data_IF_411993736100
#
_entry.id   IF_411993736100
#
_cell.length_a   1.000
_cell.length_b   1.000
_cell.length_c   1.000
_cell.angle_alpha   90.00
_cell.angle_beta   90.00
_cell.angle_gamma   90.00
#
_symmetry.space_group_name_H-M   'P 1'
#
loop_
_entity.id
_entity.type
_entity.pdbx_description
1 polymer ?
#
# COMPACT_ATOMS: atom_id res chain seq x y z
N UNK A 1 -34.61 0.51 -4.08
CA UNK A 1 -34.04 1.46 -4.52
C UNK A 1 -33.53 2.21 -3.54
N UNK A 2 -32.36 2.04 -3.25
CA UNK A 2 -31.35 2.59 -2.72
C UNK A 2 -31.13 4.25 -2.87
N UNK A 3 -31.41 5.16 -2.28
CA UNK A 3 -31.18 6.58 -2.31
C UNK A 3 -29.52 7.42 -3.28
N UNK A 4 -29.09 6.33 -4.00
CA UNK A 4 -28.32 6.69 -4.65
C UNK A 4 -28.48 7.21 -6.29
N UNK A 5 -27.95 8.72 -6.70
CA UNK A 5 -28.68 9.38 -7.95
C UNK A 5 -28.04 8.17 -8.92
N UNK A 6 -26.93 7.23 -8.83
CA UNK A 6 -26.85 6.39 -9.92
C UNK A 6 -26.52 4.73 -9.00
N UNK A 7 -26.58 3.81 -9.93
CA UNK A 7 -26.06 2.49 -9.75
C UNK A 7 -24.77 2.31 -9.52
N UNK A 8 -23.88 2.35 -9.10
CA UNK A 8 -22.45 2.08 -9.31
C UNK A 8 -22.20 0.55 -8.82
N UNK A 9 -20.91 -0.04 -9.41
CA UNK A 9 -20.89 -1.37 -8.91
C UNK A 9 -20.74 -1.85 -7.99
N UNK A 10 -19.86 -0.82 -6.92
CA UNK A 10 -19.90 -1.22 -5.37
C UNK A 10 -21.35 -1.12 -4.21
N UNK A 11 -22.28 -0.39 -5.08
CA UNK A 11 -23.71 -0.30 -4.32
C UNK A 11 -24.19 -1.99 -4.81
N UNK A 12 -24.27 -2.18 -5.96
CA UNK A 12 -24.26 -4.02 -6.16
C UNK A 12 -24.07 -4.89 -5.44
N UNK A 13 -22.09 -4.50 -5.53
CA UNK A 13 -21.70 -5.79 -4.45
C UNK A 13 -22.02 -5.58 -3.11
N UNK A 14 -22.19 -4.33 -2.57
CA UNK A 14 -23.23 -4.15 -1.41
C UNK A 14 -24.76 -4.84 -0.67
N UNK A 15 -25.37 -4.70 -1.61
CA UNK A 15 -26.33 -5.32 -2.04
C UNK A 15 -26.44 -6.54 -2.25
N UNK A 16 -25.47 -7.23 -2.78
CA UNK A 16 -25.27 -8.84 -3.12
C UNK A 16 -25.18 -9.60 -1.49
N UNK A 17 -24.07 -8.50 -0.96
CA UNK A 17 -23.54 -9.18 0.24
C UNK A 17 -24.72 -8.67 1.65
N UNK A 18 -25.56 -8.32 1.23
CA UNK A 18 -26.98 -7.45 2.38
C UNK A 18 -27.76 -9.00 1.91
N UNK A 19 -27.84 -8.94 0.75
CA UNK A 19 -28.62 -10.49 0.43
C UNK A 19 -28.40 -11.70 0.98
N UNK A 20 -27.16 -11.80 0.74
CA UNK A 20 -26.59 -13.27 0.85
C UNK A 20 -26.40 -13.64 2.74
N UNK A 21 -26.91 -12.44 3.34
CA UNK A 21 -26.68 -12.55 4.71
C UNK A 21 -28.59 -12.28 5.46
N UNK A 22 -29.54 -11.94 4.28
CA UNK A 22 -30.38 -11.71 5.45
C UNK A 22 -30.85 -10.77 5.55
N UNK A 23 -29.96 -9.34 5.39
CA UNK A 23 -30.08 -8.24 5.79
C UNK A 23 -30.69 -7.29 4.71
N UNK A 24 -31.93 -6.62 5.53
CA UNK A 24 -32.72 -5.67 4.77
C UNK A 24 -32.19 -4.23 5.22
N UNK A 25 -32.54 -3.13 4.14
CA UNK A 25 -32.22 -2.13 3.98
C UNK A 25 -33.46 -1.55 4.50
N UNK A 26 -33.56 -0.48 6.24
CA UNK A 26 -34.74 0.02 6.54
C UNK A 26 -34.92 1.63 6.15
N UNK A 27 -34.07 2.00 5.10
CA UNK A 27 -33.82 3.26 5.02
C UNK A 27 -35.67 3.83 4.42
N UNK A 28 -35.79 5.17 4.57
CA UNK A 28 -36.90 5.32 4.38
C UNK A 28 -36.71 6.80 3.33
N UNK A 29 -37.58 6.39 1.75
CA UNK A 29 -37.17 6.98 0.43
C UNK A 29 -37.05 8.41 1.03
N UNK A 30 -37.89 9.15 1.93
CA UNK A 30 -37.94 10.83 1.98
C UNK A 30 -37.00 11.10 3.54
N UNK A 31 -35.89 10.04 3.62
CA UNK A 31 -35.37 10.59 4.79
C UNK A 31 -34.49 11.89 4.06
N UNK A 32 -33.85 12.55 5.14
CA UNK A 32 -32.72 13.89 4.43
C UNK A 32 -31.10 13.46 4.53
N UNK A 33 -30.49 14.15 3.96
CA UNK A 33 -29.27 13.37 3.67
C UNK A 33 -28.10 13.00 4.41
N UNK A 34 -27.84 11.99 5.03
CA UNK A 34 -26.60 11.94 5.81
C UNK A 34 -24.90 12.60 5.83
N UNK A 35 -25.06 12.98 5.19
CA UNK A 35 -23.88 14.06 4.32
C UNK A 35 -24.37 14.87 3.28
N UNK A 36 -23.97 16.21 3.52
CA UNK A 36 -24.23 17.34 2.13
C UNK A 36 -22.56 17.92 2.01
N UNK A 37 -21.97 17.99 0.85
CA UNK A 37 -20.95 18.66 0.37
C UNK A 37 -20.70 19.35 -0.77
N UNK A 38 -21.42 20.68 -1.12
CA UNK A 38 -22.07 20.85 -2.54
C UNK A 38 -23.29 20.07 -3.73
N UNK A 39 -22.55 19.57 -4.46
CA UNK A 39 -24.01 18.97 -5.23
C UNK A 39 -23.68 17.78 -4.48
N UNK A 40 -22.92 17.11 -4.01
CA UNK A 40 -22.43 15.68 -3.70
C UNK A 40 -23.75 15.28 -2.00
N UNK A 41 -24.75 14.58 -2.37
CA UNK A 41 -25.34 14.18 -1.34
C UNK A 41 -25.04 12.82 -0.83
N UNK A 42 -24.85 12.35 0.44
CA UNK A 42 -24.46 10.56 1.09
C UNK A 42 -25.11 10.62 1.97
N UNK A 43 -25.64 8.89 1.67
CA UNK A 43 -26.62 8.40 2.41
C UNK A 43 -25.56 7.28 3.42
N UNK A 44 -25.36 7.72 4.85
CA UNK A 44 -24.49 6.76 5.37
C UNK A 44 -25.97 5.79 5.75
N UNK A 45 -25.50 4.14 5.49
CA UNK A 45 -26.13 2.81 6.05
C UNK A 45 -26.33 3.09 7.13
N UNK A 46 -27.51 3.41 7.95
CA UNK A 46 -27.86 3.04 9.40
C UNK A 46 -28.08 1.32 9.49
N UNK A 47 -27.05 0.93 8.91
CA UNK A 47 -26.71 -0.82 9.29
C UNK A 47 -26.41 -0.91 10.47
N UNK A 48 -27.92 -1.30 11.27
CA UNK A 48 -27.64 -1.74 12.39
C UNK A 48 -27.62 -3.44 12.37
N UNK A 49 -26.96 -3.84 12.47
CA UNK A 49 -26.71 -5.39 12.30
C UNK A 49 -27.15 -6.19 13.50
N UNK A 50 -28.17 -6.61 13.74
CA UNK A 50 -28.19 -7.66 14.52
C UNK A 50 -27.45 -8.59 14.51
N UNK A 51 -26.16 -8.57 14.94
CA UNK A 51 -25.11 -9.68 14.73
C UNK A 51 -25.79 -10.41 15.45
N UNK A 52 -25.89 -12.07 15.47
CA UNK A 52 -25.74 -13.20 15.47
C UNK A 52 -24.06 -13.07 16.83
N UNK A 53 -23.49 -11.90 16.51
CA UNK A 53 -22.02 -12.65 17.43
C UNK A 53 -22.32 -11.92 18.63
N UNK A 54 -23.12 -10.91 18.96
CA UNK A 54 -22.96 -10.58 19.99
C UNK A 54 -23.52 -11.52 21.53
N UNK A 55 -24.50 -12.44 21.41
CA UNK A 55 -25.25 -13.23 21.74
C UNK A 55 -24.21 -14.30 22.76
N UNK A 56 -23.27 -14.96 22.25
CA UNK A 56 -22.12 -15.28 22.81
C UNK A 56 -21.32 -14.92 23.65
N UNK A 57 -21.34 -13.46 23.77
CA UNK A 57 -20.47 -12.64 24.45
C UNK A 57 -21.52 -12.34 26.00
N UNK A 58 -22.85 -12.01 25.34
CA UNK A 58 -23.59 -11.59 26.30
C UNK A 58 -23.62 -13.03 27.26
N UNK A 59 -23.90 -13.83 26.67
CA UNK A 59 -23.81 -15.35 28.09
C UNK A 59 -22.63 -15.73 28.36
N UNK A 60 -21.44 -15.26 27.88
CA UNK A 60 -20.03 -14.74 28.88
C UNK A 60 -19.84 -14.32 30.18
N UNK A 61 -20.67 -12.99 29.61
CA UNK A 61 -20.80 -11.80 30.86
C UNK A 61 -21.77 -12.53 31.68
N UNK A 62 -23.35 -12.77 30.99
CA UNK A 62 -24.06 -13.20 32.59
C UNK A 62 -24.04 -14.68 33.42
N UNK A 63 -22.71 -15.46 32.72
CA UNK A 63 -22.17 -16.81 33.23
C UNK A 63 -20.60 -16.43 34.07
N UNK A 64 -20.19 -14.96 33.96
CA UNK A 64 -18.90 -14.82 34.60
C UNK A 64 -19.33 -14.44 36.32
N UNK A 65 -19.43 -15.51 37.40
CA UNK A 65 -19.24 -15.61 38.74
C UNK A 65 -18.35 -15.55 39.90
N UNK A 66 -16.94 -15.82 38.59
CA UNK A 66 -15.49 -15.80 39.34
C UNK A 66 -14.58 -14.90 38.89
N UNK A 67 -13.61 -14.43 39.81
CA UNK A 67 -12.69 -13.26 39.02
C UNK A 67 -11.77 -14.35 37.27
N UNK A 68 -11.63 -15.38 37.80
CA UNK A 68 -10.95 -16.01 36.24
C UNK A 68 -12.43 -16.00 35.20
N UNK A 69 -12.80 -16.40 35.48
CA UNK A 69 -14.32 -16.33 34.49
C UNK A 69 -14.13 -14.99 34.11
N UNK A 70 -13.96 -13.84 34.91
CA UNK A 70 -14.49 -12.39 34.61
C UNK A 70 -12.77 -11.75 33.62
N UNK A 71 -11.60 -12.52 33.95
CA UNK A 71 -10.55 -12.18 33.04
C UNK A 71 -10.66 -13.20 32.16
N UNK A 72 -11.02 -14.31 31.97
CA UNK A 72 -11.30 -15.19 30.64
C UNK A 72 -12.26 -14.47 29.76
N UNK A 73 -13.44 -13.73 30.26
CA UNK A 73 -14.07 -12.89 29.34
C UNK A 73 -13.65 -12.29 28.86
N UNK A 74 -12.87 -10.89 29.70
CA UNK A 74 -12.49 -9.89 29.79
C UNK A 74 -11.51 -10.01 28.08
N UNK A 75 -10.33 -11.15 28.30
CA UNK A 75 -9.28 -11.12 27.04
C UNK A 75 -10.25 -11.63 25.83
N UNK A 76 -11.18 -12.68 25.80
CA UNK A 76 -12.13 -12.55 24.48
C UNK A 76 -12.42 -11.71 24.07
N UNK A 77 -13.24 -10.68 24.94
CA UNK A 77 -13.45 -9.05 24.39
C UNK A 77 -12.66 -8.76 23.60
N UNK A 78 -10.83 -8.27 24.03
CA UNK A 78 -10.14 -7.69 23.87
C UNK A 78 -9.68 -8.49 22.28
N UNK A 79 -9.26 -9.71 22.48
CA UNK A 79 -9.18 -10.27 21.48
C UNK A 79 -9.92 -10.12 20.30
N UNK A 80 -11.14 -10.67 20.43
CA UNK A 80 -12.54 -9.79 19.34
C UNK A 80 -12.29 -8.32 18.69
N UNK A 81 -12.32 -7.96 19.63
CA UNK A 81 -12.19 -6.10 19.07
C UNK A 81 -10.73 -5.83 18.15
N UNK A 82 -9.66 -6.40 19.03
CA UNK A 82 -8.26 -6.45 18.22
C UNK A 82 -8.44 -6.99 16.68
N UNK A 83 -9.21 -8.22 16.55
CA UNK A 83 -9.08 -9.44 15.63
C UNK A 83 -9.92 -8.05 14.21
N UNK A 84 -11.32 -7.95 15.07
CA UNK A 84 -12.22 -6.92 13.93
C UNK A 84 -11.51 -5.43 13.65
N UNK A 85 -10.33 -5.28 14.68
CA UNK A 85 -10.01 -4.05 14.42
C UNK A 85 -8.78 -4.57 12.71
N UNK A 86 -7.86 -5.92 13.02
CA UNK A 86 -6.93 -6.23 11.98
C UNK A 86 -7.90 -6.24 10.79
N UNK A 87 -9.06 -6.66 11.01
CA UNK A 87 -9.67 -7.27 9.67
C UNK A 87 -10.31 -6.12 8.66
N UNK A 88 -10.73 -4.86 9.57
CA UNK A 88 -10.84 -3.81 8.91
C UNK A 88 -10.07 -2.86 8.33
N UNK A 89 -8.64 -3.20 8.94
CA UNK A 89 -6.97 -2.54 8.57
C UNK A 89 -6.88 -3.35 7.23
N UNK A 90 -7.23 -2.71 6.13
CA UNK A 90 -6.50 -2.89 4.88
C UNK A 90 -5.18 -2.66 5.11
N UNK A 91 -4.16 -3.73 5.72
CA UNK A 91 -2.80 -3.37 5.46
C UNK A 91 -3.09 -3.89 3.68
N UNK A 92 -2.51 -2.83 3.50
CA UNK A 92 -2.07 -2.81 1.45
C UNK A 92 -0.37 -3.87 1.93
N UNK A 93 -0.43 -5.15 1.19
CA UNK A 93 0.00 -6.30 1.81
C UNK A 93 1.10 -5.64 0.12
N UNK A 94 1.80 -3.98 0.55
CA UNK A 94 2.95 -3.59 -0.35
C UNK A 94 4.11 -4.55 -0.44
N UNK A 95 4.37 -5.27 -1.28
CA UNK A 95 5.28 -6.07 -1.70
C UNK A 95 6.68 -5.16 -1.33
N UNK A 96 7.64 -5.07 -0.28
CA UNK A 96 8.53 -4.00 -0.18
C UNK A 96 9.13 -4.11 -1.28
N UNK A 97 9.06 -4.16 -2.54
CA UNK A 97 9.78 -3.96 -3.75
C UNK A 97 10.76 -3.40 -3.82
N UNK A 98 12.02 -4.15 -3.00
CA UNK A 98 13.30 -3.73 -2.54
C UNK A 98 13.94 -2.94 -4.02
N UNK A 99 14.64 -1.96 -3.63
CA UNK A 99 14.82 -0.36 -4.73
C UNK A 99 15.92 -1.31 -5.39
N UNK A 100 15.94 -1.54 -6.87
CA UNK A 100 16.92 -2.30 -7.49
C UNK A 100 18.14 -2.40 -7.24
N UNK A 101 19.57 -2.90 -7.47
CA UNK A 101 20.25 -2.72 -6.93
C UNK A 101 21.41 -1.47 -7.34
N UNK A 102 20.81 -1.10 -8.11
CA UNK A 102 21.91 0.64 -8.75
C UNK A 102 21.37 1.32 -7.83
N UNK A 103 19.40 1.46 -7.21
CA UNK A 103 19.34 2.60 -6.19
C UNK A 103 19.90 2.64 -5.33
N UNK A 104 20.42 4.00 -4.89
CA UNK A 104 21.08 4.50 -3.62
C UNK A 104 20.67 5.44 -2.79
N UNK A 105 21.06 5.55 -1.23
CA UNK A 105 20.22 6.15 -0.42
C UNK A 105 20.50 7.82 -1.27
N UNK A 106 21.76 8.13 -2.01
CA UNK A 106 22.37 9.43 -2.44
C UNK A 106 21.14 9.97 -3.49
N UNK A 107 20.62 9.37 -4.47
CA UNK A 107 19.71 9.26 -5.70
C UNK A 107 18.47 9.87 -4.81
N UNK A 108 18.22 8.90 -3.50
CA UNK A 108 17.17 9.14 -3.13
C UNK A 108 17.20 10.63 -2.23
N UNK A 109 18.15 10.92 -1.66
CA UNK A 109 18.37 12.37 -1.48
C UNK A 109 18.35 13.39 -2.48
N UNK A 110 19.24 13.21 -3.60
CA UNK A 110 19.24 13.95 -4.60
C UNK A 110 17.39 14.57 -5.35
N UNK A 111 16.54 13.06 -5.06
CA UNK A 111 15.28 13.18 -5.31
C UNK A 111 14.75 13.89 -4.91
N UNK A 112 14.49 13.61 -3.64
CA UNK A 112 13.84 14.62 -2.02
C UNK A 112 14.31 16.30 -2.26
N UNK A 113 15.55 16.35 -2.50
CA UNK A 113 15.77 17.76 -2.74
C UNK A 113 15.55 18.84 -4.00
N UNK A 114 15.10 17.92 -5.32
CA UNK A 114 14.36 18.29 -6.48
C UNK A 114 12.52 18.40 -5.76
N UNK A 115 12.47 17.04 -4.71
CA UNK A 115 10.56 17.65 -4.83
C UNK A 115 10.73 18.89 -3.83
N UNK A 116 12.12 19.24 -2.69
CA UNK A 116 11.94 20.61 -1.88
C UNK A 116 11.54 21.50 -2.79
N UNK A 117 13.01 21.67 -3.72
CA UNK A 117 13.20 23.10 -5.00
C UNK A 117 11.73 23.01 -5.08
N UNK A 118 10.81 21.79 -5.68
CA UNK A 118 9.70 22.60 -6.86
C UNK A 118 8.81 23.01 -5.68
N UNK A 119 8.60 22.44 -4.33
CA UNK A 119 7.59 23.15 -3.54
C UNK A 119 7.70 24.21 -2.95
N UNK A 120 9.07 24.59 -2.94
CA UNK A 120 9.73 26.07 -2.39
C UNK A 120 9.41 27.55 -3.53
N UNK A 121 9.37 26.84 -4.94
CA UNK A 121 8.73 27.36 -6.20
C UNK A 121 7.48 27.45 -6.61
N UNK A 122 6.87 27.06 -5.86
CA UNK A 122 5.33 27.01 -5.77
C UNK A 122 4.59 27.76 -4.77
N UNK A 123 5.12 28.01 -3.56
CA UNK A 123 4.94 29.13 -2.59
C UNK A 123 5.36 30.57 -3.40
N UNK A 124 4.32 31.25 -3.02
CA UNK A 124 4.40 32.92 -3.51
C UNK A 124 5.26 33.36 -3.13
N UNK A 125 6.11 33.78 -4.09
CA UNK A 125 7.51 34.31 -3.74
C UNK A 125 7.22 35.24 -4.91
N UNK A 126 8.42 36.87 -4.44
CA UNK A 126 8.66 37.72 -5.35
C UNK A 126 9.47 37.39 -6.99
N UNK A 127 8.40 38.30 -7.71
CA UNK A 127 9.16 37.96 -8.97
C UNK A 127 10.62 37.94 -9.62
N UNK A 128 11.54 38.80 -8.26
CA UNK A 128 13.43 38.07 -8.67
C UNK A 128 13.37 36.81 -8.02
N UNK A 129 13.21 36.29 -7.15
CA UNK A 129 13.27 35.52 -6.27
C UNK A 129 13.37 34.52 -6.95
N UNK A 130 12.07 34.55 -7.77
CA UNK A 130 11.82 33.33 -9.26
C UNK A 130 12.36 32.77 -9.91
N UNK A 131 13.20 33.96 -10.69
CA UNK A 131 14.10 33.57 -12.09
C UNK A 131 15.68 32.87 -11.01
N UNK A 132 15.91 33.66 -9.79
CA UNK A 132 16.93 32.67 -9.08
C UNK A 132 16.51 31.17 -8.74
N UNK A 133 15.81 31.18 -8.32
CA UNK A 133 15.09 29.72 -8.00
C UNK A 133 14.79 28.85 -8.92
N UNK A 134 14.46 29.34 -9.89
CA UNK A 134 13.57 28.65 -11.60
C UNK A 134 15.47 28.24 -11.77
N UNK A 135 16.51 28.82 -11.77
CA UNK A 135 17.83 28.56 -11.97
C UNK A 135 18.47 27.62 -11.26
N UNK A 136 18.49 27.22 -10.10
CA UNK A 136 19.16 26.92 -9.17
C UNK A 136 17.98 25.46 -9.26
N UNK A 137 17.06 25.12 -9.66
CA UNK A 137 15.87 23.75 -9.49
C UNK A 137 16.78 22.96 -11.31
N UNK A 138 16.95 24.05 -12.22
CA UNK A 138 17.19 23.60 -13.30
C UNK A 138 18.86 23.11 -13.08
N UNK A 139 19.64 23.58 -12.18
CA UNK A 139 21.04 23.18 -12.11
C UNK A 139 20.90 21.74 -11.75
N UNK A 140 20.21 22.05 -10.10
CA UNK A 140 19.80 20.58 -9.41
C UNK A 140 19.46 19.47 -10.29
N UNK A 141 18.56 19.34 -11.06
CA UNK A 141 17.82 19.10 -11.70
C UNK A 141 18.85 18.02 -13.24
N UNK A 142 19.85 19.28 -13.57
CA UNK A 142 20.83 18.59 -14.79
C UNK A 142 21.82 17.68 -13.48
N UNK A 143 22.43 18.25 -12.58
CA UNK A 143 22.91 17.05 -11.94
C UNK A 143 22.78 16.18 -11.25
N UNK A 144 21.21 16.21 -10.57
CA UNK A 144 20.77 14.86 -10.58
C UNK A 144 20.38 13.88 -11.75
N UNK A 145 20.33 14.14 -12.84
CA UNK A 145 20.15 13.31 -14.15
C UNK A 145 21.11 13.15 -14.36
N UNK A 146 22.30 13.61 -14.40
CA UNK A 146 23.75 12.79 -14.46
C UNK A 146 24.10 12.16 -14.03
N UNK A 147 24.15 11.91 -12.40
CA UNK A 147 24.69 10.87 -11.53
C UNK A 147 23.43 9.47 -11.72
N UNK A 148 21.93 10.43 -12.25
CA UNK A 148 20.93 9.07 -12.04
C UNK A 148 21.30 8.15 -13.36
N UNK A 149 21.90 8.83 -14.84
CA UNK A 149 22.30 7.97 -15.72
C UNK A 149 23.54 6.97 -15.31
N UNK A 150 24.27 7.80 -14.86
CA UNK A 150 25.75 7.33 -14.02
C UNK A 150 25.74 5.51 -13.83
N UNK A 151 24.73 6.05 -12.52
CA UNK A 151 24.68 4.58 -11.35
C UNK A 151 23.67 4.30 -12.26
N UNK A 152 22.81 4.02 -13.18
CA UNK A 152 21.85 3.58 -14.11
C UNK A 152 22.56 2.51 -14.85
N UNK A 153 23.52 3.09 -15.49
CA UNK A 153 24.52 2.30 -16.66
C UNK A 153 25.46 1.83 -15.88
N UNK A 154 26.43 2.15 -14.79
CA UNK A 154 27.12 1.10 -13.82
C UNK A 154 26.45 0.25 -13.29
N UNK A 155 24.99 0.20 -12.81
CA UNK A 155 24.51 -1.16 -12.40
C UNK A 155 24.03 -1.82 -13.61
N UNK A 156 24.04 -1.18 -14.98
CA UNK A 156 23.82 -2.49 -15.70
C UNK A 156 25.24 -3.22 -16.65
N UNK A 157 26.25 -2.63 -16.42
CA UNK A 157 27.46 -3.03 -16.76
C UNK A 157 27.73 -3.71 -15.88
N UNK A 158 27.99 -3.89 -14.31
CA UNK A 158 27.96 -5.01 -13.64
C UNK A 158 27.11 -6.20 -13.62
N UNK A 159 25.64 -6.11 -13.60
CA UNK A 159 24.68 -6.64 -13.87
C UNK A 159 25.12 -7.73 -15.36
N UNK A 160 25.45 -7.29 -16.07
CA UNK A 160 25.78 -8.03 -17.51
C UNK A 160 27.27 -8.39 -17.26
N UNK A 161 28.62 -7.74 -16.41
CA UNK A 161 29.56 -8.67 -16.26
C UNK A 161 29.64 -10.24 -15.56
N UNK A 162 28.40 -9.70 -14.20
CA UNK A 162 28.28 -10.85 -13.26
C UNK A 162 27.71 -11.95 -14.24
N UNK A 163 26.73 -11.72 -14.96
CA UNK A 163 26.17 -12.61 -15.95
C UNK A 163 26.97 -13.30 -17.10
N UNK A 164 27.91 -12.53 -17.47
CA UNK A 164 29.05 -13.35 -18.27
C UNK A 164 29.83 -14.25 -17.80
N UNK A 165 30.37 -13.39 -16.37
CA UNK A 165 31.54 -14.21 -15.33
C UNK A 165 30.85 -15.22 -14.90
N UNK A 166 29.57 -15.70 -14.69
CA UNK A 166 28.89 -17.07 -14.44
C UNK A 166 28.48 -17.99 -15.80
N UNK A 167 28.55 -17.31 -16.74
CA UNK A 167 28.73 -17.91 -18.11
C UNK A 167 29.83 -19.14 -18.57
N UNK A 168 30.96 -17.92 -17.85
CA UNK A 168 32.33 -18.69 -18.09
C UNK A 168 32.74 -19.44 -17.12
N UNK A 169 32.05 -19.20 -15.96
CA UNK A 169 32.92 -20.01 -14.76
C UNK A 169 32.08 -21.67 -15.03
N UNK A 170 30.56 -21.54 -15.59
CA UNK A 170 29.86 -22.99 -15.91
C UNK A 170 30.23 -23.50 -17.19
N UNK A 171 30.96 -22.82 -17.85
CA UNK A 171 31.64 -23.28 -18.81
C UNK A 171 33.12 -23.99 -18.97
N UNK A 172 34.12 -23.00 -18.06
CA UNK A 172 35.47 -23.82 -17.91
C UNK A 172 35.31 -25.27 -17.65
N UNK A 173 34.53 -26.49 -16.47
CA UNK A 173 34.64 -27.02 -16.45
C UNK A 173 34.36 -28.28 -17.25
N UNK A 174 33.72 -28.07 -18.69
CA UNK A 174 34.05 -28.82 -19.64
C UNK A 174 34.50 -28.47 -20.92
N UNK A 175 35.49 -27.84 -21.00
CA UNK A 175 36.50 -28.03 -21.50
C UNK A 175 38.19 -29.23 -21.63
N UNK A 176 38.48 -29.31 -20.27
CA UNK A 176 38.76 -29.84 -19.86
C UNK A 176 38.70 -31.24 -19.67
N UNK A 177 38.84 -32.28 -20.96
CA UNK A 177 39.09 -33.56 -21.21
C UNK A 177 40.57 -33.52 -20.45
N UNK A 178 40.44 -34.72 -19.68
CA UNK A 178 42.01 -35.12 -19.76
C UNK A 178 42.20 -35.47 -21.24
N UNK A 179 43.46 -35.56 -22.09
CA UNK A 179 44.03 -36.10 -23.01
C UNK A 179 44.08 -37.68 -22.72
N UNK A 180 44.14 -38.68 -23.42
CA UNK A 180 43.69 -39.99 -23.14
C UNK A 180 45.56 -40.76 -23.32
N UNK A 181 45.62 -41.59 -23.24
CA UNK A 181 47.53 -42.07 -23.33
C UNK A 181 47.33 -42.17 -24.37
N UNK A 182 47.95 -41.80 -25.47
CA UNK A 182 48.52 -42.81 -27.02
C UNK A 182 48.95 -44.26 -26.88
N UNK A 183 47.91 -45.18 -27.14
CA UNK A 183 48.42 -46.50 -27.31
C UNK A 183 49.94 -47.06 -28.50
N UNK A 184 51.08 -46.83 -28.15
CA UNK A 184 51.56 -47.80 -29.27
C UNK A 184 52.96 -48.40 -28.59
#
# INVERSE_FOLDING_TARGET
MCGYRDIDSRGERVLEFLLENNLFIENSPDAPPTFERGIFKGWLYNQYPRHNYINPLLEGIRNSQTQDNINKTMNNIQNKIINACKSTYKIKKQEVVSPPSWYTSKLEIGKNRLKALRRRRAQRTPQYQRRHRFLNLKKDQALYMRHFKQVKNSGWRTFCTNVSNALVNNTKPLFEKPFLPSIS
#
